data_IF_750303197969
#
_entry.id   IF_750303197969
#
_cell.length_a   1.000
_cell.length_b   1.000
_cell.length_c   1.000
_cell.angle_alpha   90.00
_cell.angle_beta   90.00
_cell.angle_gamma   90.00
#
_symmetry.space_group_name_H-M   'P 1'
#
loop_
_entity.id
_entity.type
_entity.pdbx_description
1 polymer ?
#
# COMPACT_ATOMS: atom_id res chain seq x y z
N UNK A 1 36.22 -1.86 6.94
CA UNK A 1 35.26 -1.58 7.63
C UNK A 1 34.44 -1.55 7.64
N UNK A 2 32.88 -2.31 7.49
CA UNK A 2 31.74 -1.91 7.31
C UNK A 2 31.03 -1.25 8.14
N UNK A 3 31.07 0.07 7.76
CA UNK A 3 29.57 0.77 8.93
C UNK A 3 28.36 0.33 8.93
N UNK A 4 27.43 -0.55 9.64
CA UNK A 4 26.71 -1.03 9.80
C UNK A 4 25.63 -0.15 10.02
N UNK A 5 24.95 0.92 9.08
CA UNK A 5 23.63 1.94 9.69
C UNK A 5 22.49 0.86 9.74
N UNK A 6 22.31 0.85 11.31
CA UNK A 6 21.22 0.24 11.82
C UNK A 6 20.45 1.12 11.15
N UNK A 7 19.23 0.69 10.72
CA UNK A 7 17.76 2.33 10.20
C UNK A 7 16.92 1.53 11.39
N UNK A 8 16.16 2.49 12.21
CA UNK A 8 15.23 1.87 12.98
C UNK A 8 13.90 2.04 11.79
N UNK A 9 13.30 0.89 11.60
CA UNK A 9 12.38 1.32 10.81
C UNK A 9 10.85 0.98 11.49
N UNK A 10 10.10 2.04 10.98
CA UNK A 10 9.23 2.09 12.15
C UNK A 10 7.74 1.63 11.03
N UNK A 11 7.30 0.30 11.26
CA UNK A 11 6.08 -0.12 10.44
C UNK A 11 4.98 0.64 10.97
N UNK A 12 3.47 0.67 10.53
CA UNK A 12 2.39 1.30 10.91
C UNK A 12 1.88 -0.28 11.61
N UNK A 13 1.49 -0.01 12.17
CA UNK A 13 0.01 -1.19 13.31
C UNK A 13 -0.73 -1.42 12.78
N UNK A 14 -1.30 -0.68 11.81
CA UNK A 14 -2.35 -1.42 10.62
C UNK A 14 -1.74 -1.51 9.92
N UNK A 15 -0.70 -2.25 9.35
CA UNK A 15 -0.64 -3.39 8.23
C UNK A 15 -0.59 -4.70 8.19
N UNK A 16 -1.27 -5.26 6.88
CA UNK A 16 -1.41 -4.06 6.06
C UNK A 16 -2.48 -3.30 6.11
N UNK A 17 -2.56 -2.23 5.00
CA UNK A 17 -3.18 -0.82 5.25
C UNK A 17 -4.72 -1.29 4.23
N UNK A 18 -4.35 -1.76 3.37
CA UNK A 18 -5.75 -2.21 2.37
C UNK A 18 -5.10 -3.85 1.81
N UNK A 19 -5.54 -4.53 2.11
CA UNK A 19 -5.98 -5.99 1.36
C UNK A 19 -6.82 -6.24 0.06
N UNK A 20 -6.57 -6.91 -0.29
CA UNK A 20 -7.51 -7.26 -1.68
C UNK A 20 -9.23 -7.47 -1.22
N UNK A 21 -9.28 -8.22 -0.16
CA UNK A 21 -10.88 -8.30 0.15
C UNK A 21 -11.52 -6.69 0.48
N UNK A 22 -10.21 -5.80 0.68
CA UNK A 22 -11.33 -4.43 0.96
C UNK A 22 -11.83 -3.68 -0.59
N UNK A 23 -11.10 -3.98 -1.70
CA UNK A 23 -11.64 -3.96 -3.12
C UNK A 23 -12.37 -5.12 -4.00
N UNK A 24 -13.50 -4.00 -3.96
CA UNK A 24 -14.32 -4.58 -4.86
C UNK A 24 -14.27 -5.09 -6.43
N UNK A 25 -13.57 -5.98 -7.51
CA UNK A 25 -13.63 -5.97 -8.80
C UNK A 25 -14.69 -5.03 -9.47
N UNK A 26 -13.95 -4.15 -10.41
CA UNK A 26 -14.72 -3.75 -11.62
C UNK A 26 -15.04 -4.12 -12.20
N UNK A 27 -15.31 -5.81 -12.45
CA UNK A 27 -16.33 -6.77 -13.35
C UNK A 27 -16.43 -7.69 -12.15
N UNK A 28 -17.38 -8.42 -12.40
CA UNK A 28 -18.08 -9.41 -12.12
C UNK A 28 -17.44 -10.63 -11.92
N UNK A 29 -16.89 -11.03 -12.96
CA UNK A 29 -16.01 -12.21 -13.26
C UNK A 29 -14.53 -12.14 -13.08
N UNK A 30 -14.32 -11.21 -12.38
CA UNK A 30 -13.17 -11.22 -11.61
C UNK A 30 -12.75 -11.27 -10.59
N UNK A 31 -11.56 -11.42 -9.99
CA UNK A 31 -10.99 -11.64 -8.76
C UNK A 31 -10.02 -10.47 -8.50
N UNK A 32 -9.69 -10.07 -7.30
CA UNK A 32 -8.66 -8.88 -7.03
C UNK A 32 -7.95 -9.69 -6.09
N UNK A 33 -6.61 -10.51 -6.73
CA UNK A 33 -5.69 -11.26 -6.06
C UNK A 33 -4.58 -10.05 -5.39
N UNK A 34 -4.44 -9.07 -5.98
CA UNK A 34 -3.37 -8.54 -5.00
C UNK A 34 -3.59 -6.73 -5.33
N UNK A 35 -3.35 -6.18 -4.21
CA UNK A 35 -3.54 -4.66 -4.28
C UNK A 35 -2.14 -4.16 -3.39
N UNK A 36 -1.19 -3.49 -5.09
CA UNK A 36 0.00 -3.60 -4.01
C UNK A 36 0.82 -2.10 -5.35
N UNK A 37 2.10 -1.82 -5.14
CA UNK A 37 3.11 -0.82 -5.85
C UNK A 37 1.95 0.72 -5.87
N UNK A 38 1.51 1.03 -4.98
CA UNK A 38 0.53 2.45 -5.24
C UNK A 38 1.63 3.55 -5.39
N UNK A 39 1.39 4.31 -6.37
CA UNK A 39 1.61 5.65 -6.84
C UNK A 39 1.34 6.30 -5.04
N UNK A 40 1.95 7.33 -4.68
CA UNK A 40 1.81 7.99 -3.73
C UNK A 40 1.51 9.94 -3.53
N UNK A 41 0.75 10.62 -3.85
CA UNK A 41 0.28 12.00 -4.02
C UNK A 41 -0.62 12.65 -2.52
N UNK A 42 0.19 14.07 -2.25
CA UNK A 42 -0.69 14.81 -1.21
C UNK A 42 -1.52 15.36 -2.22
N UNK A 43 -2.38 15.47 -1.48
CA UNK A 43 -3.56 16.73 -2.44
C UNK A 43 -4.12 17.03 -1.24
N UNK A 44 -4.15 18.63 -0.92
CA UNK A 44 -4.59 19.19 0.02
C UNK A 44 -4.10 18.29 1.18
N UNK A 45 -5.47 18.40 2.39
CA UNK A 45 -5.01 17.79 3.56
C UNK A 45 -5.33 16.03 2.96
N UNK A 46 -5.25 15.69 2.67
CA UNK A 46 -5.46 14.23 2.27
C UNK A 46 -4.32 13.60 1.39
N UNK A 47 -3.69 12.28 1.57
CA UNK A 47 -2.74 11.32 1.10
C UNK A 47 -3.81 10.35 0.12
N UNK A 48 -2.87 10.66 -0.89
CA UNK A 48 -3.83 9.84 -2.48
C UNK A 48 -2.61 8.54 -2.39
N UNK A 49 -3.18 6.77 -2.39
CA UNK A 49 -2.51 5.69 -2.72
C UNK A 49 -3.53 5.46 -3.85
N UNK A 50 -2.46 5.51 -5.09
CA UNK A 50 -3.41 5.19 -6.31
C UNK A 50 -2.32 3.63 -6.86
N UNK A 51 -3.50 3.02 -6.35
CA UNK A 51 -3.57 1.71 -6.15
C UNK A 51 -3.47 0.93 -7.64
N UNK A 52 -1.98 -0.36 -7.91
CA UNK A 52 -2.32 -1.50 -8.79
C UNK A 52 -2.87 -2.40 -8.21
N UNK A 53 -4.24 -2.83 -8.50
CA UNK A 53 -5.17 -3.99 -9.06
C UNK A 53 -5.57 -4.54 -9.90
#
# INVERSE_FOLDING_TARGET
>A
MQVKTEIDVRRNEQNPLISPEDVKPSRSDFTIECVFNAGVARYKDEVILLMRC
#
